data_IF_045028114729
#
_entry.id   IF_045028114729
#
_cell.length_a   1.000
_cell.length_b   1.000
_cell.length_c   1.000
_cell.angle_alpha   90.00
_cell.angle_beta   90.00
_cell.angle_gamma   90.00
#
_symmetry.space_group_name_H-M   'P 1'
#
loop_
_entity.id
_entity.type
_entity.pdbx_description
1 polymer ?
#
# COMPACT_ATOMS: atom_id res chain seq x y z
N UNK A 1 7.21 -15.75 46.15
CA UNK A 1 6.28 -15.98 45.16
C UNK A 1 4.78 -16.73 45.74
N UNK A 2 3.20 -16.43 46.20
CA UNK A 2 2.68 -16.95 46.69
C UNK A 2 1.74 -18.47 46.10
N UNK A 3 1.34 -19.55 46.35
CA UNK A 3 1.20 -20.25 46.06
C UNK A 3 -0.53 -20.32 45.01
N UNK A 4 -1.05 -19.07 45.22
CA UNK A 4 -1.98 -18.79 44.57
C UNK A 4 -2.13 -18.27 43.05
N UNK A 5 -1.00 -17.82 42.65
CA UNK A 5 -0.13 -17.73 41.56
C UNK A 5 -0.19 -18.76 40.68
N UNK A 6 0.72 -20.06 41.81
CA UNK A 6 0.90 -21.33 40.50
C UNK A 6 -0.21 -21.39 40.25
N UNK A 7 -1.28 -22.16 41.38
CA UNK A 7 -2.70 -22.79 41.31
C UNK A 7 -3.30 -22.12 40.10
N UNK A 8 -3.34 -20.52 39.71
CA UNK A 8 -3.90 -19.77 38.48
C UNK A 8 -3.01 -20.01 37.58
N UNK A 9 -1.58 -20.20 37.23
CA UNK A 9 -1.24 -20.45 36.22
C UNK A 9 -1.29 -22.18 35.67
N UNK A 10 -1.32 -23.16 36.87
CA UNK A 10 -2.01 -24.10 36.78
C UNK A 10 -3.26 -24.45 36.39
N UNK A 11 -4.02 -23.85 36.78
CA UNK A 11 -5.81 -23.91 36.17
C UNK A 11 -5.92 -23.52 34.64
N UNK A 12 -4.98 -22.32 34.37
CA UNK A 12 -4.93 -21.79 33.21
C UNK A 12 -4.15 -22.65 32.09
N UNK A 13 -3.21 -23.62 32.70
CA UNK A 13 -2.44 -24.40 31.76
C UNK A 13 -3.47 -26.02 31.90
N UNK A 14 -4.11 -25.93 32.34
CA UNK A 14 -4.87 -27.33 32.65
C UNK A 14 -6.34 -27.16 31.95
N UNK A 15 -6.87 -25.97 32.24
CA UNK A 15 -7.79 -25.27 30.93
C UNK A 15 -7.61 -24.93 29.36
N UNK A 16 -6.29 -25.08 29.31
CA UNK A 16 -5.18 -25.35 28.44
C UNK A 16 -4.97 -26.34 27.84
N UNK A 17 -5.87 -27.95 28.18
CA UNK A 17 -5.45 -28.49 27.93
C UNK A 17 -6.37 -28.84 26.34
N UNK A 18 -6.13 -29.14 25.35
CA UNK A 18 -5.85 -29.05 24.22
C UNK A 18 -7.16 -29.86 23.90
N UNK A 19 -8.17 -29.33 23.74
CA UNK A 19 -9.46 -29.63 22.64
C UNK A 19 -9.04 -29.95 21.42
N UNK A 20 -9.54 -31.19 21.51
CA UNK A 20 -9.00 -32.08 20.14
C UNK A 20 -9.47 -31.62 18.74
N UNK A 21 -9.12 -30.39 18.56
CA UNK A 21 -9.34 -29.99 17.26
C UNK A 21 -8.13 -28.99 16.61
N UNK A 22 -7.09 -29.23 16.37
CA UNK A 22 -5.62 -28.39 15.35
C UNK A 22 -7.00 -28.00 14.25
N UNK A 23 -7.96 -26.77 14.84
CA UNK A 23 -8.99 -25.94 14.01
C UNK A 23 -8.63 -25.91 12.48
N UNK A 24 -9.36 -26.35 10.92
CA UNK A 24 -8.63 -26.54 9.92
C UNK A 24 -8.62 -24.59 10.13
N UNK A 25 -9.14 -23.73 10.57
CA UNK A 25 -8.28 -22.44 10.92
C UNK A 25 -7.39 -21.84 10.96
N UNK A 26 -6.78 -22.51 11.38
CA UNK A 26 -4.96 -22.41 12.10
C UNK A 26 -4.11 -22.63 10.67
N UNK A 27 -4.37 -23.60 9.88
CA UNK A 27 -4.04 -24.02 8.19
C UNK A 27 -4.62 -23.02 7.21
N UNK A 28 -5.63 -22.96 7.57
CA UNK A 28 -6.30 -21.61 6.65
C UNK A 28 -5.43 -20.43 6.82
N UNK A 29 -5.51 -20.17 8.02
CA UNK A 29 -4.97 -18.33 8.44
C UNK A 29 -3.24 -18.48 7.79
N UNK A 30 -2.66 -19.73 7.92
CA UNK A 30 -1.44 -20.09 7.50
C UNK A 30 -1.27 -19.70 5.67
N UNK A 31 -2.03 -21.08 5.29
CA UNK A 31 -2.45 -20.20 3.75
C UNK A 31 -2.69 -18.89 3.13
N UNK A 32 -3.66 -18.57 4.28
CA UNK A 32 -3.84 -16.78 3.82
C UNK A 32 -2.80 -16.05 3.93
N UNK A 33 -1.80 -16.00 5.33
CA UNK A 33 -0.43 -15.41 5.36
C UNK A 33 0.52 -15.41 4.06
N UNK A 34 0.19 -16.54 3.48
CA UNK A 34 1.29 -16.94 2.61
C UNK A 34 1.06 -16.01 1.23
N UNK A 35 -0.31 -16.31 1.12
CA UNK A 35 -1.31 -15.81 0.35
C UNK A 35 -0.82 -14.10 0.22
N UNK A 36 -0.82 -13.75 1.35
CA UNK A 36 -0.48 -12.12 1.37
C UNK A 36 1.00 -11.71 1.46
N UNK A 37 1.42 -12.52 1.75
CA UNK A 37 3.30 -12.49 1.81
C UNK A 37 3.22 -12.19 -0.11
N UNK A 38 2.81 -13.31 -0.23
CA UNK A 38 3.16 -13.51 -2.06
C UNK A 38 2.31 -12.42 -2.81
N UNK A 39 1.31 -12.08 -2.81
CA UNK A 39 0.62 -10.16 -2.99
C UNK A 39 1.26 -9.66 -2.98
N UNK A 40 1.93 -9.35 -1.33
CA UNK A 40 2.71 -8.12 -1.26
C UNK A 40 4.39 -8.33 -1.96
N UNK A 41 4.77 -8.87 -2.19
CA UNK A 41 5.89 -9.39 -3.33
C UNK A 41 5.72 -8.94 -4.59
N UNK A 42 5.11 -9.58 -4.98
CA UNK A 42 4.30 -9.47 -6.56
C UNK A 42 4.20 -7.62 -7.22
N UNK A 43 3.04 -7.36 -6.33
CA UNK A 43 2.98 -6.13 -6.00
C UNK A 43 4.21 -4.98 -6.12
N UNK A 44 5.28 -5.27 -5.19
CA UNK A 44 6.25 -4.60 -5.35
C UNK A 44 7.29 -4.71 -6.45
N UNK A 45 7.10 -6.26 -6.92
CA UNK A 45 8.10 -6.42 -8.16
C UNK A 45 7.43 -5.44 -9.49
N UNK A 46 5.79 -5.35 -9.18
CA UNK A 46 5.48 -4.81 -10.83
C UNK A 46 5.36 -3.47 -10.39
N UNK A 47 5.62 -3.09 -8.97
CA UNK A 47 5.20 -1.22 -9.05
C UNK A 47 6.81 -1.13 -9.66
N UNK A 48 7.89 -1.83 -8.83
CA UNK A 48 9.32 -1.71 -9.54
C UNK A 48 8.99 -1.79 -11.14
N UNK A 49 8.68 -2.77 -12.06
CA UNK A 49 9.12 -2.67 -13.24
C UNK A 49 8.30 -1.30 -13.76
N UNK A 50 7.00 -0.92 -13.38
CA UNK A 50 7.06 0.41 -13.98
C UNK A 50 7.73 1.32 -13.34
N UNK A 51 8.25 1.64 -12.65
CA UNK A 51 9.29 2.54 -11.95
C UNK A 51 10.42 2.61 -13.10
N UNK A 52 10.74 1.41 -13.36
CA UNK A 52 11.66 1.34 -14.01
C UNK A 52 11.54 1.75 -16.04
N UNK A 53 9.95 1.29 -15.76
CA UNK A 53 9.68 2.05 -17.43
C UNK A 53 9.71 3.10 -17.43
N UNK A 54 8.76 3.66 -16.89
CA UNK A 54 8.56 5.66 -16.72
C UNK A 54 10.20 5.89 -16.48
N UNK A 55 11.36 5.67 -15.31
CA UNK A 55 12.85 6.06 -15.55
C UNK A 55 13.18 5.85 -16.94
N UNK A 56 13.00 4.85 -17.58
CA UNK A 56 13.66 4.45 -18.92
C UNK A 56 13.25 5.92 -19.62
N UNK A 57 11.65 5.98 -20.22
CA UNK A 57 10.94 6.63 -20.63
C UNK A 57 11.12 8.21 -20.42
N UNK A 58 11.84 8.81 -19.47
CA UNK A 58 12.26 10.06 -19.05
C UNK A 58 13.39 10.24 -19.79
N UNK A 59 14.44 8.77 -19.66
CA UNK A 59 15.42 9.31 -20.26
C UNK A 59 15.61 9.18 -21.72
N UNK A 60 14.60 8.31 -22.31
CA UNK A 60 14.71 8.48 -23.97
C UNK A 60 13.71 9.94 -24.20
N UNK A 61 13.20 10.44 -23.49
CA UNK A 61 12.63 11.68 -24.09
C UNK A 61 13.64 12.71 -24.02
N UNK A 62 14.60 12.70 -22.75
CA UNK A 62 15.53 13.67 -22.62
C UNK A 62 16.48 13.51 -24.07
N UNK A 63 16.78 12.34 -24.30
CA UNK A 63 17.51 12.26 -25.00
C UNK A 63 17.19 12.52 -26.28
N UNK A 64 15.69 12.57 -26.98
CA UNK A 64 14.84 12.97 -27.66
C UNK A 64 15.12 14.60 -28.09
N UNK A 65 15.07 15.38 -27.11
CA UNK A 65 15.25 17.03 -26.91
C UNK A 65 13.68 17.36 -27.26
N UNK A 66 13.11 16.53 -26.32
CA UNK A 66 11.45 16.92 -26.01
C UNK A 66 11.65 18.13 -25.05
N UNK A 67 10.38 19.19 -25.21
CA UNK A 67 10.04 19.65 -24.55
C UNK A 67 10.81 20.36 -22.61
N UNK A 68 11.38 21.03 -22.55
CA UNK A 68 11.64 21.49 -21.54
C UNK A 68 9.89 20.90 -20.00
N UNK A 69 9.07 21.84 -20.21
CA UNK A 69 8.29 21.30 -19.67
C UNK A 69 7.25 20.08 -19.30
N UNK A 70 7.28 19.21 -20.52
CA UNK A 70 7.51 17.63 -20.70
C UNK A 70 8.71 16.92 -19.88
N UNK A 71 9.87 17.28 -20.44
CA UNK A 71 10.69 16.86 -19.28
C UNK A 71 10.74 17.23 -17.95
N UNK A 72 10.44 18.02 -17.42
CA UNK A 72 10.32 18.40 -15.54
C UNK A 72 8.88 17.88 -15.27
N UNK A 73 8.05 17.38 -16.13
CA UNK A 73 6.94 17.19 -15.75
C UNK A 73 7.72 15.30 -15.66
N UNK A 74 8.07 14.79 -16.33
CA UNK A 74 8.56 13.28 -16.27
C UNK A 74 9.36 13.37 -15.48
N UNK A 75 10.38 14.09 -15.16
CA UNK A 75 10.94 14.06 -14.15
C UNK A 75 10.30 14.23 -12.60
N UNK A 76 9.35 15.04 -12.67
CA UNK A 76 8.46 14.77 -11.54
C UNK A 76 7.69 13.64 -11.12
N UNK A 77 6.96 13.01 -12.44
CA UNK A 77 6.58 11.70 -12.18
C UNK A 77 7.91 10.40 -11.48
N UNK A 78 8.75 10.73 -12.27
CA UNK A 78 9.28 9.86 -11.93
C UNK A 78 10.16 9.82 -10.57
N UNK A 79 10.59 10.69 -10.34
CA UNK A 79 10.86 11.10 -8.61
C UNK A 79 9.77 11.12 -7.71
N UNK A 80 8.56 11.32 -8.13
CA UNK A 80 7.45 11.03 -7.07
C UNK A 80 7.11 9.32 -6.75
N UNK A 81 7.21 8.97 -8.37
CA UNK A 81 7.15 7.19 -7.84
C UNK A 81 8.20 6.42 -7.28
N UNK A 82 9.44 6.78 -7.70
CA UNK A 82 10.46 6.82 -6.64
C UNK A 82 10.52 7.00 -5.14
N UNK A 83 9.86 7.93 -4.25
CA UNK A 83 9.95 8.89 -3.28
C UNK A 83 8.30 7.82 -2.52
N UNK A 84 7.36 7.48 -3.43
CA UNK A 84 6.22 6.64 -2.70
C UNK A 84 6.74 5.21 -2.16
N UNK A 85 7.42 5.15 -3.54
CA UNK A 85 8.14 3.29 -3.81
C UNK A 85 8.98 2.67 -2.46
N UNK A 86 9.68 3.77 -1.91
CA UNK A 86 10.36 3.69 -1.34
C UNK A 86 9.80 4.02 0.17
N UNK A 87 9.06 4.84 0.29
CA UNK A 87 7.96 4.58 1.73
C UNK A 87 7.52 3.62 2.00
N UNK A 88 7.06 3.10 0.77
CA UNK A 88 5.35 1.96 0.84
C UNK A 88 6.49 0.22 0.48
N UNK A 89 7.56 0.81 0.45
CA UNK A 89 7.82 -0.60 0.32
C UNK A 89 8.89 -1.25 1.60
N UNK A 90 9.43 0.41 2.61
CA UNK A 90 9.71 0.38 4.05
C UNK A 90 8.64 -0.35 4.92
N UNK A 91 7.25 0.53 4.52
CA UNK A 91 6.25 -0.28 5.02
C UNK A 91 5.73 -1.66 5.04
N UNK A 92 6.27 -2.07 3.64
CA UNK A 92 5.92 -3.39 3.22
C UNK A 92 7.04 -4.44 3.95
N UNK A 93 8.63 -4.29 4.28
CA UNK A 93 9.05 -4.86 4.65
C UNK A 93 8.64 -4.80 6.34
N UNK A 94 9.12 -4.24 7.06
CA UNK A 94 8.10 -3.75 8.23
C UNK A 94 7.26 -5.14 8.37
N UNK A 95 6.36 -5.21 7.68
CA UNK A 95 5.44 -5.80 7.28
C UNK A 95 5.59 -7.02 7.30
N UNK A 96 6.58 -7.83 6.23
CA UNK A 96 7.40 -9.19 6.48
C UNK A 96 7.83 -9.35 7.62
N UNK A 97 8.62 -8.62 7.76
CA UNK A 97 9.76 -8.49 9.38
C UNK A 97 8.75 -9.34 10.27
N UNK A 98 7.60 -9.18 10.56
CA UNK A 98 6.72 -9.02 11.56
C UNK A 98 6.31 -10.00 11.36
N UNK A 99 5.57 -10.47 10.40
CA UNK A 99 5.07 -12.13 9.70
C UNK A 99 6.38 -13.34 9.64
N UNK A 100 7.48 -12.99 9.61
CA UNK A 100 8.82 -13.69 9.42
C UNK A 100 9.05 -14.06 10.81
N UNK A 101 8.85 -13.33 12.05
CA UNK A 101 9.47 -13.50 13.24
C UNK A 101 8.44 -14.63 13.87
N UNK A 102 7.24 -15.51 13.44
CA UNK A 102 6.75 -16.17 13.92
C UNK A 102 5.44 -15.90 15.26
N UNK A 103 6.18 -14.55 15.82
CA UNK A 103 4.98 -13.97 16.53
C UNK A 103 3.10 -14.04 16.52
N UNK A 104 2.95 -14.14 15.07
CA UNK A 104 1.62 -13.97 14.94
C UNK A 104 0.71 -14.84 14.93
N UNK A 105 1.51 -16.09 15.34
CA UNK A 105 0.34 -17.00 15.93
C UNK A 105 0.16 -16.94 17.50
N UNK A 106 0.44 -16.26 18.16
CA UNK A 106 -0.03 -16.24 19.39
C UNK A 106 -0.44 -14.71 20.10
N UNK A 107 -0.87 -13.74 19.35
CA UNK A 107 -0.32 -12.26 19.87
C UNK A 107 -1.61 -11.38 18.94
N UNK A 108 -2.47 -11.18 19.30
CA UNK A 108 -3.83 -10.18 18.49
C UNK A 108 -3.16 -8.98 18.56
N UNK A 109 -2.25 -8.36 19.59
CA UNK A 109 -1.48 -7.28 19.52
C UNK A 109 -0.85 -7.11 17.93
N UNK A 110 -0.08 -8.38 17.78
CA UNK A 110 0.55 -8.26 16.70
C UNK A 110 -0.21 -7.84 15.01
N UNK A 111 -1.46 -7.95 15.58
CA UNK A 111 -2.59 -8.09 14.09
C UNK A 111 -2.78 -6.77 13.92
N UNK A 112 -3.14 -6.53 14.87
CA UNK A 112 -3.89 -4.69 15.21
C UNK A 112 -2.49 -3.93 14.64
N UNK A 113 -1.49 -4.20 15.10
CA UNK A 113 -0.19 -3.68 14.78
C UNK A 113 -0.45 -3.53 12.60
N UNK A 114 -0.30 -4.48 12.46
CA UNK A 114 -0.44 -4.96 11.32
C UNK A 114 -1.47 -4.61 10.32
N UNK A 115 -2.65 -3.87 10.95
CA UNK A 115 -3.53 -3.66 10.28
C UNK A 115 -3.69 -2.17 10.28
N UNK A 116 -2.95 -1.71 11.51
CA UNK A 116 -2.74 -0.18 11.28
C UNK A 116 -1.79 0.32 10.66
N UNK A 117 -0.67 -0.80 10.43
CA UNK A 117 0.52 -0.23 9.08
C UNK A 117 -0.16 -0.75 7.82
N UNK A 118 -1.45 -1.05 7.42
CA UNK A 118 -2.21 -1.45 6.06
C UNK A 118 -2.58 -0.30 5.88
N UNK A 119 -3.78 0.49 7.11
CA UNK A 119 -4.62 1.66 7.23
C UNK A 119 -3.40 3.01 6.26
N UNK A 120 -2.00 2.92 7.22
CA UNK A 120 -1.25 3.99 6.91
C UNK A 120 -1.03 3.96 5.58
N UNK A 121 -0.74 2.81 5.05
CA UNK A 121 -0.32 2.30 3.69
C UNK A 121 -1.27 3.25 2.92
N UNK A 122 -2.61 2.63 3.13
CA UNK A 122 -3.75 3.52 2.19
C UNK A 122 -4.13 4.58 2.41
N UNK A 123 -3.83 5.46 3.58
CA UNK A 123 -3.53 6.81 3.76
C UNK A 123 -3.01 7.56 3.09
N UNK A 124 -1.97 6.77 3.17
CA UNK A 124 -0.19 7.68 2.36
C UNK A 124 -0.62 7.89 0.72
N UNK A 125 -1.13 6.10 0.48
CA UNK A 125 -1.59 6.45 -1.46
C UNK A 125 -2.76 7.30 -1.74
N UNK A 126 -4.10 7.52 -0.89
CA UNK A 126 -4.74 9.03 -0.81
C UNK A 126 -4.18 10.00 -0.66
N UNK A 127 -3.36 10.23 0.18
CA UNK A 127 -2.79 11.70 0.11
C UNK A 127 -1.86 11.82 -0.96
N UNK A 128 -1.27 10.97 -1.28
CA UNK A 128 -0.18 11.20 -2.40
C UNK A 128 -0.91 10.93 -3.47
N UNK A 129 -2.00 10.38 -4.03
CA UNK A 129 -2.66 10.49 -4.99
C UNK A 129 -3.34 11.68 -5.61
N UNK A 130 -4.18 12.65 -3.87
CA UNK A 130 -4.56 13.40 -3.99
C UNK A 130 -3.76 15.02 -4.28
N UNK A 131 -2.85 14.78 -3.89
CA UNK A 131 -1.29 15.44 -3.97
C UNK A 131 -0.87 15.64 -5.57
N UNK A 132 -0.84 14.64 -5.90
CA UNK A 132 -0.36 13.90 -7.35
C UNK A 132 -1.36 14.78 -8.39
N UNK A 133 -2.60 14.75 -7.92
CA UNK A 133 -3.54 15.42 -8.61
C UNK A 133 -4.02 16.88 -8.80
N UNK A 134 -3.31 17.24 -7.81
CA UNK A 134 -3.31 19.02 -7.42
C UNK A 134 -2.01 19.54 -8.69
N UNK A 135 -1.05 18.55 -8.49
CA UNK A 135 0.09 19.03 -9.27
C UNK A 135 -0.23 18.93 -10.58
N UNK A 136 -0.86 17.74 -11.24
CA UNK A 136 -1.50 17.51 -12.60
C UNK A 136 -2.50 18.71 -13.14
N UNK A 137 -3.62 18.96 -12.31
CA UNK A 137 -4.43 19.83 -12.56
C UNK A 137 -3.49 21.38 -13.32
N UNK A 138 -2.72 21.99 -11.98
CA UNK A 138 -1.58 22.90 -11.83
C UNK A 138 -1.06 22.71 -13.16
N UNK A 139 -0.45 21.80 -13.87
CA UNK A 139 0.56 21.40 -14.84
C UNK A 139 -0.41 21.42 -16.48
N UNK A 140 -1.58 21.06 -16.61
CA UNK A 140 -2.27 20.95 -17.51
C UNK A 140 -2.91 22.19 -17.59
N UNK A 141 -3.40 23.35 -16.62
CA UNK A 141 -3.76 24.69 -16.80
C UNK A 141 -2.45 25.48 -17.40
N UNK A 142 -1.30 25.00 -16.92
CA UNK A 142 -0.18 25.81 -17.09
C UNK A 142 0.05 25.73 -19.12
N UNK A 143 -0.03 24.10 -19.23
CA UNK A 143 -0.11 23.98 -20.78
C UNK A 143 -0.74 24.19 -21.61
N UNK A 144 -2.04 24.61 -21.14
CA UNK A 144 -3.52 24.95 -21.95
C UNK A 144 -3.46 26.77 -21.54
N UNK A 145 -2.53 27.39 -20.57
CA UNK A 145 -2.85 28.61 -20.53
C UNK A 145 -1.03 29.25 -21.94
N UNK A 146 -0.46 28.42 -21.44
CA UNK A 146 0.98 28.75 -22.62
C UNK A 146 1.04 28.29 -23.74
N UNK A 147 -0.23 26.96 -24.34
CA UNK A 147 -0.12 26.50 -25.62
C UNK A 147 -1.19 26.53 -25.88
N UNK A 148 -1.89 26.73 -27.09
CA UNK A 148 -3.27 26.25 -27.91
C UNK A 148 -3.34 24.84 -27.81
N UNK A 149 -3.76 24.66 -26.88
CA UNK A 149 -4.85 22.82 -26.32
C UNK A 149 -5.35 22.71 -27.16
N UNK A 150 -5.11 21.67 -28.32
CA UNK A 150 -5.62 20.87 -29.28
C UNK A 150 -6.32 19.88 -28.74
N UNK A 151 -7.92 19.32 -28.82
CA UNK A 151 -8.95 18.65 -28.44
C UNK A 151 -7.74 17.27 -28.34
N UNK A 152 -6.76 17.21 -28.87
CA UNK A 152 -6.34 15.69 -28.51
C UNK A 152 -5.86 15.71 -27.22
N UNK A 153 -4.83 16.78 -26.59
CA UNK A 153 -4.43 16.94 -25.53
C UNK A 153 -5.36 16.95 -24.21
N UNK A 154 -6.91 17.66 -24.88
CA UNK A 154 -7.80 18.20 -23.74
C UNK A 154 -8.38 16.45 -23.30
N UNK A 155 -8.49 15.78 -24.73
CA UNK A 155 -8.71 13.84 -24.21
C UNK A 155 -7.56 12.79 -23.71
N UNK A 156 -6.76 13.97 -23.65
CA UNK A 156 -5.66 12.97 -23.13
C UNK A 156 -5.35 13.49 -21.68
N UNK A 157 -5.51 14.43 -21.28
CA UNK A 157 -5.67 14.80 -19.79
C UNK A 157 -7.15 14.99 -19.48
N UNK A 158 -7.71 14.43 -19.84
CA UNK A 158 -9.75 14.28 -19.09
C UNK A 158 -9.13 12.83 -18.97
N UNK A 159 -8.56 11.98 -20.06
CA UNK A 159 -8.69 10.12 -19.52
C UNK A 159 -7.51 10.26 -18.25
N UNK A 160 -6.61 10.58 -18.40
CA UNK A 160 -5.58 10.87 -17.30
C UNK A 160 -6.14 11.26 -15.79
N UNK A 161 -6.92 12.14 -15.51
CA UNK A 161 -7.58 12.23 -14.48
C UNK A 161 -8.71 11.83 -14.06
N UNK A 162 -9.66 11.13 -15.50
CA UNK A 162 -10.59 9.99 -14.64
C UNK A 162 -9.80 8.73 -14.35
N UNK A 163 -8.51 8.34 -14.35
CA UNK A 163 -7.78 7.66 -14.29
C UNK A 163 -7.37 7.51 -12.18
N UNK A 164 -6.64 8.42 -12.13
CA UNK A 164 -6.48 9.16 -11.12
C UNK A 164 -7.80 9.32 -9.85
N UNK A 165 -9.07 9.70 -10.82
CA UNK A 165 -10.58 9.71 -9.72
C UNK A 165 -10.44 8.11 -9.00
N UNK A 166 -10.27 7.48 -10.18
CA UNK A 166 -10.97 5.93 -10.28
C UNK A 166 -9.81 5.30 -9.08
N UNK A 167 -8.27 5.60 -9.47
CA UNK A 167 -7.08 5.34 -8.30
C UNK A 167 -8.15 5.57 -6.80
N UNK A 168 -8.08 6.93 -6.22
CA UNK A 168 -8.56 7.58 -5.13
C UNK A 168 -9.82 6.78 -5.00
N UNK A 169 -11.00 6.39 -5.29
CA UNK A 169 -11.95 6.07 -5.27
C UNK A 169 -11.57 4.29 -4.74
N UNK A 170 -10.84 3.27 -5.09
CA UNK A 170 -10.52 2.32 -4.90
C UNK A 170 -9.64 2.49 -3.72
N UNK A 171 -8.72 3.25 -3.62
CA UNK A 171 -7.63 3.50 -2.72
C UNK A 171 -8.90 3.41 -1.25
N UNK A 172 -9.32 4.49 -1.26
CA UNK A 172 -10.53 4.78 -0.46
C UNK A 172 -11.45 3.68 0.15
N UNK A 173 -12.08 3.22 -0.50
CA UNK A 173 -12.81 2.15 -0.51
C UNK A 173 -12.35 0.79 0.21
N UNK A 174 -11.28 0.31 0.13
CA UNK A 174 -10.31 -0.44 0.33
C UNK A 174 -9.85 0.07 2.03
N UNK A 175 -9.75 1.54 1.70
CA UNK A 175 -9.31 2.10 3.48
C UNK A 175 -10.39 1.60 4.10
N UNK A 176 -11.56 1.66 3.64
CA UNK A 176 -13.05 1.53 5.02
C UNK A 176 -12.75 0.14 4.69
N UNK A 177 -12.52 -0.51 4.12
CA UNK A 177 -12.95 -2.38 4.25
C UNK A 177 -11.27 -2.40 5.47
N UNK A 178 -10.80 -2.03 5.25
CA UNK A 178 -9.66 -2.68 6.45
C UNK A 178 -10.15 -1.59 7.66
N UNK A 179 -10.83 -0.48 7.78
CA UNK A 179 -10.57 0.26 9.11
C UNK A 179 -12.04 -0.87 9.70
N UNK A 180 -13.24 -1.44 9.06
CA UNK A 180 -14.49 -2.21 9.37
C UNK A 180 -13.92 -3.53 10.04
N UNK A 181 -12.57 -4.03 9.37
CA UNK A 181 -11.88 -5.56 10.00
C UNK A 181 -11.42 -4.87 11.56
N UNK A 182 -10.28 -4.39 11.23
CA UNK A 182 -9.91 -3.61 12.83
C UNK A 182 -10.82 -3.29 13.61
N UNK A 183 -11.89 -2.80 13.69
CA UNK A 183 -13.26 -2.60 14.61
C UNK A 183 -13.62 -3.32 15.21
N UNK A 184 -13.92 -4.70 14.42
CA UNK A 184 -14.54 -5.87 14.42
C UNK A 184 -13.35 -6.91 15.58
N UNK A 185 -11.96 -6.83 15.12
CA UNK A 185 -11.12 -6.97 15.98
C UNK A 185 -10.46 -6.43 17.85
N UNK A 186 -11.60 -5.61 17.51
CA UNK A 186 -11.14 -4.63 18.65
C UNK A 186 -12.55 -4.41 19.98
N UNK A 187 -13.85 -5.01 19.23
CA UNK A 187 -14.57 -5.32 19.99
C UNK A 187 -14.88 -6.77 20.55
#
# INVERSE_FOLDING_TARGET
MDNQDFSKLTELWQEAKPSKQPAPQLAQLQKKQQRQRWFMLMNAGFELVVLLFVSYFWISESAAGAALPELLWLGFVTLWGWVLFVVISFSRWRSLQAIKSGALSHSITLHTKLLQQSMFRWRLSVAATALFTVVFVVFTLYQCGSESCSVTHWVRYTVAFAVLLLAMLYFEWRARGDRRACQELME
#
